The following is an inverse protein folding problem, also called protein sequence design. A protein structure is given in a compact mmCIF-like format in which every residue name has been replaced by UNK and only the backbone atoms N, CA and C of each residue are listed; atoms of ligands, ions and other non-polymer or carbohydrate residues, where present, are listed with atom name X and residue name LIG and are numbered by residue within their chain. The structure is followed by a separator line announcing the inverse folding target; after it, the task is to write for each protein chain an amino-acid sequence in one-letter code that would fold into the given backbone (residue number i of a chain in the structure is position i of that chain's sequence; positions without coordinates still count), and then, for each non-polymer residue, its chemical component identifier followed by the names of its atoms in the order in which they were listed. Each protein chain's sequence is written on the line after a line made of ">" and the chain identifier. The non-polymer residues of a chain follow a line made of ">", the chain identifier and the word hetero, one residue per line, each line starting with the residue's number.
data_IF_734162923650
#
_entry.id   IF_734162923650
#
_cell.length_a   1.000
_cell.length_b   1.000
_cell.length_c   1.000
_cell.angle_alpha   90.00
_cell.angle_beta   90.00
_cell.angle_gamma   90.00
#
_symmetry.space_group_name_H-M   'P 1'
#
loop_
_entity.id
_entity.type
_entity.pdbx_description
1 polymer ?
#
# COMPACT_ATOMS: atom_id res chain seq x y z
N UNK A 1 36.21 -21.43 -6.72
CA UNK A 1 35.05 -21.43 -7.50
C UNK A 1 33.73 -21.55 -6.38
N UNK A 2 33.39 -20.53 -6.65
CA UNK A 2 32.02 -20.56 -5.84
C UNK A 2 30.81 -21.14 -6.43
N UNK A 3 30.51 -22.24 -5.96
CA UNK A 3 28.96 -23.17 -6.99
C UNK A 3 28.16 -22.28 -6.55
N UNK A 4 27.27 -21.45 -7.02
CA UNK A 4 25.84 -20.67 -6.93
C UNK A 4 24.80 -21.59 -7.26
N UNK A 5 24.65 -22.24 -6.42
CA UNK A 5 23.49 -23.40 -6.04
C UNK A 5 21.99 -22.80 -5.91
N UNK A 6 21.54 -22.67 -7.28
CA UNK A 6 20.34 -22.44 -7.54
C UNK A 6 19.31 -22.72 -6.66
N UNK A 7 18.45 -22.28 -5.83
CA UNK A 7 17.24 -22.31 -5.36
C UNK A 7 16.31 -23.17 -5.40
N UNK A 8 15.86 -23.74 -5.87
CA UNK A 8 14.95 -24.53 -6.50
C UNK A 8 13.45 -24.14 -6.18
N UNK A 9 12.34 -23.28 -6.45
CA UNK A 9 11.21 -23.23 -5.16
C UNK A 9 10.33 -24.80 -5.88
N UNK A 10 10.62 -25.30 -4.66
CA UNK A 10 9.37 -26.98 -4.87
C UNK A 10 7.96 -26.31 -4.61
N UNK A 11 7.29 -26.82 -4.87
CA UNK A 11 5.93 -26.85 -4.83
C UNK A 11 5.18 -25.94 -5.83
N UNK A 12 5.31 -25.75 -7.08
CA UNK A 12 4.26 -25.75 -8.18
C UNK A 12 3.45 -27.22 -8.04
N UNK A 13 2.62 -27.31 -7.71
CA UNK A 13 1.73 -28.55 -7.54
C UNK A 13 0.53 -28.12 -7.99
N UNK A 14 0.28 -28.84 -9.75
CA UNK A 14 -0.68 -28.53 -10.41
C UNK A 14 -1.74 -29.12 -9.78
N UNK A 15 -2.75 -28.72 -8.78
CA UNK A 15 -3.89 -29.47 -8.33
C UNK A 15 -5.60 -29.69 -9.23
N UNK A 16 -5.08 -30.72 -9.82
CA UNK A 16 -6.26 -31.18 -11.37
C UNK A 16 -7.52 -31.84 -10.28
N UNK A 17 -8.41 -31.28 -10.01
CA UNK A 17 -9.61 -31.85 -8.93
C UNK A 17 -10.28 -30.89 -8.33
N UNK A 18 -10.05 -29.42 -8.11
CA UNK A 18 -11.21 -28.54 -8.01
C UNK A 18 -11.30 -27.54 -9.06
N UNK A 19 -12.77 -26.84 -9.15
CA UNK A 19 -13.14 -26.01 -10.31
C UNK A 19 -12.76 -24.59 -9.74
N UNK A 20 -11.30 -24.79 -9.56
CA UNK A 20 -10.63 -23.30 -8.31
C UNK A 20 -10.77 -22.09 -9.81
N UNK A 21 -11.59 -21.39 -9.40
CA UNK A 21 -11.26 -20.04 -9.86
C UNK A 21 -10.15 -19.42 -9.68
N UNK A 22 -9.39 -19.39 -10.65
CA UNK A 22 -8.39 -19.08 -10.74
C UNK A 22 -8.18 -17.54 -9.62
N UNK A 23 -7.28 -17.72 -8.80
CA UNK A 23 -7.33 -16.70 -7.55
C UNK A 23 -7.24 -15.26 -8.11
N UNK A 24 -7.78 -14.41 -8.60
CA UNK A 24 -7.59 -13.51 -9.17
C UNK A 24 -6.62 -12.63 -8.68
N UNK A 25 -5.40 -12.52 -8.64
CA UNK A 25 -4.21 -12.02 -7.87
C UNK A 25 -4.38 -10.46 -8.92
N UNK A 26 -4.57 -10.26 -9.88
CA UNK A 26 -4.23 -9.27 -10.63
C UNK A 26 -4.70 -8.09 -10.21
N UNK A 27 -4.84 -7.87 -9.40
CA UNK A 27 -5.64 -5.99 -8.94
C UNK A 27 -4.42 -5.68 -8.11
N UNK A 28 -3.60 -6.25 -7.26
CA UNK A 28 -2.70 -5.58 -5.94
C UNK A 28 -1.08 -6.50 -6.80
N UNK A 29 -0.63 -5.06 -7.18
CA UNK A 29 1.00 -5.35 -7.18
C UNK A 29 1.82 -4.92 -5.83
N UNK A 30 1.92 -6.27 -4.71
CA UNK A 30 3.21 -5.92 -3.76
C UNK A 30 4.46 -5.32 -4.07
N UNK A 31 5.26 -4.60 -3.18
CA UNK A 31 6.43 -4.65 -3.05
C UNK A 31 6.84 -4.62 -2.32
N UNK A 32 8.18 -5.35 -1.89
CA UNK A 32 9.05 -5.88 -0.51
C UNK A 32 9.77 -4.51 -0.63
N UNK A 33 9.68 -3.88 0.43
CA UNK A 33 10.47 -3.12 1.12
C UNK A 33 12.01 -3.86 1.46
N UNK A 34 13.45 -3.27 1.37
CA UNK A 34 14.86 -3.95 1.56
C UNK A 34 14.86 -4.17 2.76
N UNK A 35 14.18 -3.92 4.23
CA UNK A 35 13.58 -4.68 5.72
C UNK A 35 13.14 -5.57 5.42
N UNK A 36 12.12 -6.01 4.58
CA UNK A 36 11.20 -7.50 4.42
C UNK A 36 10.34 -6.94 4.71
N UNK A 37 9.86 -5.71 4.85
CA UNK A 37 8.24 -5.45 5.22
C UNK A 37 7.62 -5.33 2.98
N UNK A 38 6.30 -5.90 3.22
CA UNK A 38 5.56 -6.25 2.18
C UNK A 38 4.71 -4.57 2.53
N UNK A 39 4.25 -4.35 1.38
CA UNK A 39 3.45 -3.34 1.09
C UNK A 39 3.15 -3.21 -0.24
N UNK A 40 2.08 -2.37 -0.32
CA UNK A 40 1.35 -2.32 -1.47
C UNK A 40 1.71 -1.15 -3.01
N UNK A 41 1.85 -1.02 -3.61
CA UNK A 41 1.92 -0.07 -4.61
C UNK A 41 0.83 0.91 -4.99
N UNK A 42 0.85 2.14 -5.02
CA UNK A 42 -0.05 2.80 -5.65
C UNK A 42 -0.59 2.86 -7.17
N UNK A 43 -1.70 2.31 -7.34
CA UNK A 43 -2.19 2.16 -8.49
C UNK A 43 -1.83 3.38 -9.84
N UNK A 44 -1.77 4.50 -9.42
CA UNK A 44 -1.36 5.79 -10.39
C UNK A 44 0.11 5.69 -10.48
N UNK A 45 0.80 6.00 -9.52
CA UNK A 45 2.01 6.55 -9.48
C UNK A 45 3.09 4.98 -9.30
N UNK A 46 2.36 4.30 -8.90
CA UNK A 46 3.70 3.05 -8.60
C UNK A 46 4.68 2.95 -7.53
N UNK A 47 4.70 4.07 -6.80
CA UNK A 47 5.58 4.15 -5.38
C UNK A 47 5.04 3.50 -4.64
N UNK A 48 5.94 2.65 -3.93
CA UNK A 48 5.97 1.96 -3.00
C UNK A 48 5.48 2.33 -1.51
N UNK A 49 4.25 2.01 -1.52
CA UNK A 49 3.91 2.38 0.18
C UNK A 49 3.68 1.56 1.24
N UNK A 50 3.67 1.59 2.42
CA UNK A 50 3.30 0.76 3.83
C UNK A 50 1.73 0.59 3.54
N UNK A 51 1.49 -0.41 4.47
CA UNK A 51 0.13 -0.75 4.77
C UNK A 51 -0.95 0.43 5.04
N UNK A 52 0.31 1.68 6.05
CA UNK A 52 -0.06 2.01 7.15
C UNK A 52 -0.47 3.66 6.20
N UNK A 53 0.77 3.75 5.52
CA UNK A 53 0.08 5.21 4.45
C UNK A 53 -1.11 5.17 3.02
N UNK A 54 -0.86 3.50 2.13
CA UNK A 54 -1.58 3.46 1.71
C UNK A 54 -3.40 3.30 1.81
N UNK A 55 -4.38 4.28 0.91
CA UNK A 55 -5.40 4.45 1.35
C UNK A 55 -6.46 3.59 0.14
N UNK A 56 -7.27 2.39 0.65
CA UNK A 56 -7.95 1.39 0.10
C UNK A 56 -9.03 2.26 -0.65
N UNK A 57 -9.12 1.96 -2.36
CA UNK A 57 -10.30 2.87 -3.20
C UNK A 57 -10.45 1.37 -3.91
N UNK A 58 -11.94 0.78 -3.54
CA UNK A 58 -12.18 -0.64 -3.95
C UNK A 58 -11.31 -1.55 -3.85
N UNK A 59 -10.38 -2.00 -5.33
CA UNK A 59 -9.69 -2.55 -5.00
C UNK A 59 -8.17 -2.81 -5.32
N UNK A 60 -7.65 -0.99 -5.57
CA UNK A 60 -6.82 -0.89 -5.39
C UNK A 60 -5.97 0.03 -4.60
N UNK A 61 -5.11 0.32 -4.42
CA UNK A 61 -4.64 1.28 -3.38
C UNK A 61 -3.74 2.39 -3.37
N UNK A 62 -4.19 3.28 -3.27
CA UNK A 62 -3.35 4.77 -3.89
C UNK A 62 -2.73 5.58 -2.66
N UNK A 63 -1.90 6.13 -2.76
CA UNK A 63 -1.20 7.57 -1.93
C UNK A 63 -2.41 8.60 -1.49
N UNK A 64 -2.09 9.19 -0.82
CA UNK A 64 -2.80 10.53 -0.48
C UNK A 64 -3.38 11.55 -1.50
N UNK A 65 -2.37 12.04 -2.04
CA UNK A 65 -3.11 12.64 -3.58
C UNK A 65 -4.10 12.13 -4.03
N UNK A 66 -3.30 11.00 -4.92
CA UNK A 66 -4.31 10.11 -6.03
C UNK A 66 -5.60 9.51 -5.23
N UNK A 67 -5.41 10.07 -3.91
CA UNK A 67 -6.83 9.44 -3.22
C UNK A 67 -8.02 10.34 -2.89
N UNK A 68 -7.14 11.52 -2.66
CA UNK A 68 -8.15 12.93 -3.07
C UNK A 68 -8.28 13.28 -4.42
N UNK A 69 -7.47 12.97 -5.55
CA UNK A 69 -8.10 12.93 -7.27
C UNK A 69 -9.17 12.33 -7.03
N UNK A 70 -9.21 11.16 -6.27
CA UNK A 70 -10.21 10.07 -6.74
C UNK A 70 -11.42 10.05 -6.13
N UNK A 71 -11.60 10.42 -4.78
CA UNK A 71 -12.58 10.54 -4.00
C UNK A 71 -13.29 11.65 -3.93
N UNK A 72 -12.43 12.78 -4.49
CA UNK A 72 -12.99 14.62 -3.56
C UNK A 72 -12.82 14.38 -2.08
N UNK A 73 -12.11 13.39 -1.49
CA UNK A 73 -12.13 13.95 -0.26
C UNK A 73 -11.57 15.16 0.42
N UNK A 74 -11.64 15.61 1.05
CA UNK A 74 -11.07 16.54 1.97
C UNK A 74 -10.75 16.35 3.37
N UNK A 75 -9.52 17.12 3.75
CA UNK A 75 -9.19 16.69 4.90
C UNK A 75 -10.44 17.82 6.15
N UNK A 76 -11.18 17.25 6.95
CA UNK A 76 -11.83 17.32 7.84
C UNK A 76 -11.35 18.30 9.07
N UNK A 77 -10.27 18.12 9.11
CA UNK A 77 -9.11 19.49 10.12
C UNK A 77 -8.86 20.54 9.64
N UNK A 78 -10.18 21.49 9.91
CA UNK A 78 -9.53 22.79 8.96
C UNK A 78 -8.50 23.33 10.46
N UNK A 79 -7.21 24.27 10.09
CA UNK A 79 -6.19 24.06 10.77
C UNK A 79 -6.73 25.36 10.79
N UNK A 80 -7.24 25.51 12.42
CA UNK A 80 -7.29 27.20 13.21
C UNK A 80 -6.40 27.37 13.08
N UNK A 81 -5.96 28.48 12.32
CA UNK A 81 -4.89 29.66 12.36
C UNK A 81 -5.24 30.33 13.85
N UNK A 82 -4.75 29.68 14.82
CA UNK A 82 -4.60 30.09 16.27
C UNK A 82 -3.44 31.52 16.17
N UNK A 83 -3.33 32.52 16.45
CA UNK A 83 -2.51 33.02 16.68
C UNK A 83 -1.66 33.41 17.81
N UNK A 84 -2.84 32.88 18.88
CA UNK A 84 -1.65 32.67 19.83
C UNK A 84 -1.94 31.05 20.29
N UNK A 85 -1.05 30.13 20.91
CA UNK A 85 -0.56 29.05 21.27
C UNK A 85 -1.68 28.97 22.55
N UNK A 86 -3.18 27.85 22.70
CA UNK A 86 -4.16 27.77 23.44
C UNK A 86 -3.71 27.85 25.25
N UNK A 87 -2.40 27.71 25.16
CA UNK A 87 -1.67 27.42 26.85
C UNK A 87 -1.14 29.03 27.22
N UNK A 88 -1.19 30.18 26.30
CA UNK A 88 -0.75 31.55 26.39
C UNK A 88 -1.98 32.16 27.44
N UNK A 89 -2.26 31.86 28.51
CA UNK A 89 -3.11 32.73 28.84
C UNK A 89 -2.25 33.50 29.55
N UNK A 90 -1.93 34.87 29.09
CA UNK A 90 -2.01 36.55 29.54
C UNK A 90 -2.25 36.48 31.43
N UNK A 91 -1.48 36.45 32.45
CA UNK A 91 -1.38 36.50 33.68
C UNK A 91 -2.12 38.01 33.82
#
# INVERSE_FOLDING_TARGET
>A
MVIRTRLKFKDSTTITGITGSTMPHDHITLAQAPNGEIGPRCKVCGMRLTFGNAMAVGKHFMCWEHYVEATGADTATSIGEAEERFWMTNE
#
